data_IF_097722332179
#
_entry.id   IF_097722332179
#
_cell.length_a   1.000
_cell.length_b   1.000
_cell.length_c   1.000
_cell.angle_alpha   90.00
_cell.angle_beta   90.00
_cell.angle_gamma   90.00
#
_symmetry.space_group_name_H-M   'P 1'
#
loop_
_entity.id
_entity.type
_entity.pdbx_description
1 polymer ?
#
# COMPACT_ATOMS: atom_id res chain seq x y z
N UNK A 1 -2.46 -29.16 -0.35
CA UNK A 1 -2.09 -27.68 -0.28
C UNK A 1 -1.60 -27.20 0.72
N UNK A 2 -0.48 -26.82 0.88
CA UNK A 2 0.11 -26.03 1.77
C UNK A 2 1.64 -25.50 1.49
N UNK A 3 1.30 -24.77 0.32
CA UNK A 3 2.53 -23.76 -0.57
C UNK A 3 2.61 -22.93 -0.09
N UNK A 4 1.51 -21.95 0.58
CA UNK A 4 1.33 -20.80 0.69
C UNK A 4 1.54 -20.13 2.38
N UNK A 5 2.20 -21.20 2.83
CA UNK A 5 2.96 -21.11 3.92
C UNK A 5 4.34 -20.14 4.41
N UNK A 6 5.20 -20.95 3.09
CA UNK A 6 6.63 -20.44 2.57
C UNK A 6 7.02 -18.86 2.18
N UNK A 7 5.80 -18.52 1.39
CA UNK A 7 5.41 -17.51 0.73
C UNK A 7 5.00 -16.11 1.92
N UNK A 8 4.44 -16.74 2.45
CA UNK A 8 4.06 -15.74 3.93
C UNK A 8 4.72 -15.07 4.98
N UNK A 9 5.28 -13.96 4.63
CA UNK A 9 6.06 -13.38 5.65
C UNK A 9 5.71 -12.91 6.72
N UNK A 10 5.92 -13.22 8.36
CA UNK A 10 5.16 -12.78 9.79
C UNK A 10 5.69 -11.29 9.16
N UNK A 11 3.90 -10.58 9.99
CA UNK A 11 4.52 -9.12 10.29
C UNK A 11 4.08 -8.14 8.58
N UNK A 12 3.84 -9.38 7.15
CA UNK A 12 3.25 -8.64 6.27
C UNK A 12 1.72 -8.64 5.96
N UNK A 13 0.70 -8.00 5.48
CA UNK A 13 -0.45 -8.40 5.51
C UNK A 13 -0.85 -8.94 4.38
N UNK A 14 -1.61 -10.09 4.03
CA UNK A 14 -2.10 -10.84 2.73
C UNK A 14 -3.20 -10.26 2.37
N UNK A 15 -3.81 -9.87 1.26
CA UNK A 15 -5.22 -9.26 0.84
C UNK A 15 -5.77 -10.42 -0.25
N UNK A 16 -7.00 -10.41 -0.36
CA UNK A 16 -7.43 -11.70 -1.24
C UNK A 16 -7.30 -11.16 -2.65
N UNK A 17 -6.82 -9.72 -2.67
CA UNK A 17 -7.36 -8.80 -3.99
C UNK A 17 -5.87 -8.22 -4.22
N UNK A 18 -5.60 -7.88 -5.59
CA UNK A 18 -4.43 -6.82 -5.82
C UNK A 18 -4.59 -5.49 -6.22
N UNK A 19 -4.73 -4.66 -5.03
CA UNK A 19 -5.48 -3.28 -5.47
C UNK A 19 -4.17 -2.13 -5.29
N UNK A 20 -4.16 -1.86 -6.67
CA UNK A 20 -3.15 -0.69 -7.29
C UNK A 20 -3.51 0.91 -7.02
N UNK A 21 -2.53 1.83 -6.87
CA UNK A 21 -2.89 3.14 -7.05
C UNK A 21 -2.19 3.94 -8.27
N UNK A 22 -3.28 4.50 -8.57
CA UNK A 22 -2.83 5.00 -10.04
C UNK A 22 -2.22 6.54 -9.51
N UNK A 23 -1.15 7.14 -10.19
CA UNK A 23 -0.13 7.91 -10.00
C UNK A 23 0.31 8.78 -11.94
N UNK A 24 0.17 10.29 -11.77
CA UNK A 24 1.15 10.59 -12.76
C UNK A 24 2.35 10.69 -13.07
N UNK A 25 2.68 11.31 -14.25
CA UNK A 25 4.44 11.26 -14.78
C UNK A 25 4.66 11.21 -13.63
N UNK A 26 4.41 12.70 -12.66
CA UNK A 26 5.65 13.46 -11.69
C UNK A 26 5.09 12.77 -9.89
N UNK A 27 4.37 11.65 -10.12
CA UNK A 27 3.94 10.61 -9.03
C UNK A 27 3.25 11.18 -8.08
N UNK A 28 2.40 12.59 -8.43
CA UNK A 28 0.93 12.44 -7.56
C UNK A 28 -0.30 11.50 -7.60
N UNK A 29 -0.62 11.34 -7.04
CA UNK A 29 -2.11 10.16 -7.39
C UNK A 29 -3.16 11.18 -7.97
N UNK A 30 -3.85 9.89 -8.77
CA UNK A 30 -4.70 10.66 -9.72
C UNK A 30 -5.97 10.80 -9.16
N UNK A 31 -6.00 9.86 -7.43
CA UNK A 31 -7.61 9.90 -6.73
C UNK A 31 -7.24 11.04 -5.48
N UNK A 32 -8.44 11.46 -5.00
CA UNK A 32 -8.36 12.05 -3.68
C UNK A 32 -8.57 11.74 -2.17
N UNK A 33 -9.11 10.00 -2.82
CA UNK A 33 -9.44 9.38 -1.54
C UNK A 33 -8.77 7.66 -1.29
N UNK A 34 -8.22 7.32 -0.07
CA UNK A 34 -8.23 5.78 -0.65
C UNK A 34 -8.46 5.27 0.96
N UNK A 35 -9.70 4.24 0.62
CA UNK A 35 -10.88 3.66 1.60
C UNK A 35 -10.23 2.31 1.70
N UNK A 36 -9.47 1.88 0.63
CA UNK A 36 -9.02 0.55 1.53
C UNK A 36 -7.66 0.48 2.21
N UNK A 37 -7.54 -0.65 3.11
CA UNK A 37 -6.49 -0.73 4.02
C UNK A 37 -4.65 -0.66 3.36
N UNK A 38 -4.62 0.46 3.56
CA UNK A 38 -2.75 0.39 3.26
C UNK A 38 -2.16 -0.45 4.48
N UNK A 39 -0.97 -1.17 3.54
CA UNK A 39 0.12 -1.82 4.20
C UNK A 39 1.03 -0.87 5.18
N UNK A 40 1.15 -0.93 6.46
CA UNK A 40 1.94 -0.01 7.18
C UNK A 40 3.64 -0.08 7.33
N UNK A 41 3.63 -1.52 6.22
CA UNK A 41 5.29 -1.54 5.56
C UNK A 41 5.50 -0.38 4.75
N UNK A 42 4.65 0.14 3.84
CA UNK A 42 4.54 1.42 2.69
C UNK A 42 4.92 2.40 3.75
N UNK A 43 4.98 2.94 4.98
CA UNK A 43 5.56 4.40 5.73
C UNK A 43 7.22 3.80 5.66
N UNK A 44 7.68 2.89 5.63
CA UNK A 44 9.15 3.20 5.61
C UNK A 44 9.70 3.79 4.26
N UNK A 45 9.42 3.69 3.01
CA UNK A 45 8.90 4.41 2.21
C UNK A 45 9.00 6.18 2.25
N UNK A 46 8.75 6.52 3.26
CA UNK A 46 7.73 8.03 3.63
C UNK A 46 8.60 8.71 3.13
N UNK A 47 9.88 8.66 3.20
CA UNK A 47 10.84 9.71 2.73
C UNK A 47 10.69 10.12 0.90
N UNK A 48 10.04 9.21 0.74
CA UNK A 48 9.68 9.18 -0.82
C UNK A 48 8.71 9.83 -1.28
N UNK A 49 8.71 11.03 -1.64
CA UNK A 49 7.88 11.96 -1.75
C UNK A 49 6.09 11.36 -2.31
N UNK A 50 6.56 10.56 -3.36
CA UNK A 50 5.09 9.34 -4.12
C UNK A 50 4.15 8.64 -2.97
N UNK A 51 5.33 8.24 -2.57
CA UNK A 51 4.63 7.38 -0.97
C UNK A 51 4.03 8.64 0.05
N UNK A 52 4.76 9.73 0.26
CA UNK A 52 4.30 10.72 1.16
C UNK A 52 2.74 10.81 0.97
N UNK A 53 2.54 11.45 -0.31
CA UNK A 53 1.15 11.86 -0.94
C UNK A 53 0.47 10.26 -0.80
N UNK A 54 0.92 9.47 -1.39
CA UNK A 54 -0.27 8.01 -1.24
C UNK A 54 -0.63 8.42 0.21
N UNK A 55 0.26 7.93 0.92
CA UNK A 55 -0.17 7.44 2.54
C UNK A 55 -0.73 8.63 3.21
N UNK A 56 -0.78 10.02 2.55
CA UNK A 56 -1.63 10.92 3.13
C UNK A 56 -3.04 10.98 2.86
N UNK A 57 -3.22 10.62 1.96
CA UNK A 57 -4.57 10.08 1.49
C UNK A 57 -5.58 9.12 2.00
N UNK A 58 -4.95 8.03 2.64
CA UNK A 58 -5.53 6.38 3.33
C UNK A 58 -5.93 6.84 4.83
N UNK A 59 -7.01 6.51 5.13
CA UNK A 59 -7.67 7.06 6.14
C UNK A 59 -7.13 5.09 7.03
N UNK A 60 -6.96 3.90 7.12
CA UNK A 60 -6.84 2.83 7.05
C UNK A 60 -5.39 2.00 6.86
N UNK A 61 -4.45 1.94 8.08
CA UNK A 61 -3.30 0.89 8.01
C UNK A 61 -3.53 -0.53 8.82
N UNK A 62 -2.82 -1.36 7.96
CA UNK A 62 -2.71 -2.84 8.80
C UNK A 62 -1.35 -3.30 8.51
#
# INVERSE_FOLDING_TARGET
ANTHVHYRKHGVPVTDQNMIVLLDEEGNPLGNRITAPIPTKLMANRTNVQFSKVLALANKFI
#
